data_IF_418747564139
#
_entry.id   IF_418747564139
#
_cell.length_a   1.000
_cell.length_b   1.000
_cell.length_c   1.000
_cell.angle_alpha   90.00
_cell.angle_beta   90.00
_cell.angle_gamma   90.00
#
_symmetry.space_group_name_H-M   'P 1'
#
loop_
_entity.id
_entity.type
_entity.pdbx_description
1 polymer ?
#
# COMPACT_ATOMS: atom_id res chain seq x y z
N UNK A 1 -31.62 5.80 -0.62
CA UNK A 1 -30.40 6.96 -0.16
C UNK A 1 -28.93 5.50 -0.50
N UNK A 2 -28.56 5.49 -1.21
CA UNK A 2 -27.81 4.03 -1.02
C UNK A 2 -26.38 4.43 -0.37
N UNK A 3 -25.70 3.52 -0.12
CA UNK A 3 -24.08 3.71 -0.16
C UNK A 3 -23.17 4.49 -0.78
N UNK A 4 -23.22 6.15 -0.44
CA UNK A 4 -22.30 6.44 -0.97
C UNK A 4 -21.17 6.57 -0.85
N UNK A 5 -20.02 6.95 -1.90
CA UNK A 5 -18.80 6.62 -1.43
C UNK A 5 -18.62 7.70 -0.43
N UNK A 6 -19.17 8.76 0.14
CA UNK A 6 -19.01 9.74 1.42
C UNK A 6 -19.16 8.59 2.67
N UNK A 7 -19.96 7.99 2.74
CA UNK A 7 -20.07 7.23 3.66
C UNK A 7 -19.20 5.67 4.24
N UNK A 8 -18.28 5.95 3.45
CA UNK A 8 -17.40 4.56 2.88
C UNK A 8 -15.99 5.50 3.35
N UNK A 9 -16.10 6.73 3.03
CA UNK A 9 -15.09 7.05 3.43
C UNK A 9 -14.57 7.43 5.18
N UNK A 10 -15.95 8.03 5.25
CA UNK A 10 -16.31 7.81 7.02
C UNK A 10 -16.17 7.09 7.49
N UNK A 11 -16.44 5.46 7.39
CA UNK A 11 -16.21 4.24 7.94
C UNK A 11 -14.56 3.69 8.12
N UNK A 12 -13.84 4.37 6.66
CA UNK A 12 -12.66 3.99 6.24
C UNK A 12 -11.73 4.65 7.37
N UNK A 13 -12.08 6.15 7.48
CA UNK A 13 -11.40 6.72 8.49
C UNK A 13 -11.51 6.61 9.62
N UNK A 14 -12.60 5.60 10.49
CA UNK A 14 -13.10 5.24 11.52
C UNK A 14 -11.78 4.03 11.77
N UNK A 15 -11.88 2.94 11.07
CA UNK A 15 -11.11 1.68 10.88
C UNK A 15 -9.96 2.50 10.98
N UNK A 16 -9.28 3.55 9.98
CA UNK A 16 -7.64 3.95 10.50
C UNK A 16 -7.27 4.22 11.99
N UNK A 17 -8.23 4.68 12.50
CA UNK A 17 -7.49 5.81 13.67
C UNK A 17 -7.94 4.56 14.66
N UNK A 18 -8.90 3.46 14.41
CA UNK A 18 -8.60 2.31 15.59
C UNK A 18 -7.46 1.19 15.23
N UNK A 19 -7.20 1.18 14.12
CA UNK A 19 -6.37 -0.01 13.83
C UNK A 19 -4.73 0.79 13.13
N UNK A 20 -4.73 2.13 12.93
CA UNK A 20 -3.68 2.87 13.09
C UNK A 20 -3.03 2.33 11.58
N UNK A 21 -2.45 3.81 10.82
CA UNK A 21 -1.75 3.56 9.60
C UNK A 21 -0.91 2.39 9.40
N UNK A 22 0.20 2.28 10.00
CA UNK A 22 0.59 1.33 10.52
C UNK A 22 1.09 -0.63 10.27
N UNK A 23 -0.78 -0.95 11.13
CA UNK A 23 -1.09 -1.98 10.31
C UNK A 23 -1.75 -2.17 9.28
N UNK A 24 -2.40 -1.43 8.67
CA UNK A 24 -3.09 -1.14 7.34
C UNK A 24 -1.97 -1.10 6.24
N UNK A 25 -1.39 -0.59 6.04
CA UNK A 25 0.16 -0.67 5.58
C UNK A 25 0.51 -1.74 5.13
N UNK A 26 0.74 -2.44 6.22
CA UNK A 26 1.34 -4.09 6.32
C UNK A 26 0.55 -4.82 5.57
N UNK A 27 -0.68 -5.18 6.25
CA UNK A 27 -1.81 -5.97 5.98
C UNK A 27 -2.13 -5.42 3.94
N UNK A 28 -2.40 -4.07 4.19
CA UNK A 28 -2.89 -3.62 2.77
C UNK A 28 -1.47 -3.66 1.95
N UNK A 29 -0.72 -3.96 1.99
CA UNK A 29 0.81 -4.41 0.95
C UNK A 29 0.33 -5.45 0.54
N UNK A 30 -0.08 -6.26 1.20
CA UNK A 30 0.36 -7.87 1.20
C UNK A 30 -1.02 -8.28 0.37
N UNK A 31 -2.31 -8.15 0.61
CA UNK A 31 -3.74 -8.13 0.46
C UNK A 31 -3.82 -7.41 -1.03
N UNK A 32 -3.33 -5.99 -1.31
CA UNK A 32 -3.01 -5.14 -2.35
C UNK A 32 -2.73 -5.52 -3.48
N UNK A 33 -1.41 -6.79 -3.26
CA UNK A 33 -0.59 -7.04 -4.05
C UNK A 33 -1.04 -8.33 -4.76
N UNK A 34 -2.09 -9.34 -4.33
CA UNK A 34 -2.24 -9.75 -4.65
C UNK A 34 -3.46 -9.69 -5.69
N UNK A 35 -4.90 -8.73 -4.78
CA UNK A 35 -5.56 -7.96 -5.40
C UNK A 35 -5.20 -7.37 -6.84
N UNK A 36 -4.63 -6.90 -7.11
CA UNK A 36 -3.54 -5.89 -8.38
C UNK A 36 -3.37 -7.52 -9.30
N UNK A 37 -2.80 -8.59 -8.60
CA UNK A 37 -2.38 -9.53 -9.80
C UNK A 37 -3.99 -10.09 -10.50
N UNK A 38 -4.59 -10.51 -9.50
CA UNK A 38 -5.97 -10.72 -9.52
C UNK A 38 -7.33 -9.73 -11.07
N UNK A 39 -6.85 -8.40 -10.58
CA UNK A 39 -7.10 -7.02 -11.34
C UNK A 39 -6.53 -7.37 -12.60
N UNK A 40 -5.40 -7.44 -12.95
CA UNK A 40 -5.09 -7.20 -14.02
C UNK A 40 -4.84 -8.67 -15.03
N UNK A 41 -5.27 -9.54 -14.57
CA UNK A 41 -5.58 -11.16 -14.84
C UNK A 41 -6.80 -10.81 -15.91
N UNK A 42 -7.90 -10.76 -14.78
CA UNK A 42 -9.17 -10.21 -15.23
C UNK A 42 -9.27 -9.37 -16.25
N UNK A 43 -8.88 -8.03 -16.56
CA UNK A 43 -8.39 -7.51 -17.53
C UNK A 43 -7.53 -7.84 -18.78
N UNK A 44 -6.79 -8.65 -18.75
CA UNK A 44 -6.21 -9.38 -19.55
C UNK A 44 -7.13 -9.96 -20.34
N UNK A 45 -7.72 -10.82 -19.79
CA UNK A 45 -8.39 -11.79 -20.07
C UNK A 45 -9.80 -10.98 -21.15
N UNK A 46 -10.32 -9.92 -20.60
CA UNK A 46 -11.27 -9.33 -20.94
C UNK A 46 -10.60 -8.53 -22.53
N UNK A 47 -9.58 -8.06 -22.66
CA UNK A 47 -9.08 -7.31 -23.66
C UNK A 47 -7.36 -8.06 -23.91
N UNK A 48 -8.26 -9.12 -25.18
CA UNK A 48 -7.09 -9.34 -26.07
C UNK A 48 -6.48 -8.11 -27.35
N UNK A 49 -5.75 -7.54 -26.85
CA UNK A 49 -4.90 -6.51 -27.84
C UNK A 49 -4.58 -5.25 -27.01
N UNK A 50 -3.15 -5.08 -25.89
CA UNK A 50 -2.50 -4.60 -26.02
C UNK A 50 -1.25 -4.88 -25.07
N UNK A 51 -0.08 -5.75 -25.36
CA UNK A 51 1.40 -5.87 -24.22
C UNK A 51 1.97 -4.78 -24.34
N UNK A 52 3.12 -4.87 -23.35
CA UNK A 52 3.73 -3.86 -22.53
C UNK A 52 3.71 -2.71 -21.55
N UNK A 53 3.74 -3.12 -20.85
CA UNK A 53 4.73 -2.71 -19.64
C UNK A 53 5.56 -0.75 -19.53
N UNK A 54 5.01 -0.71 -18.43
CA UNK A 54 6.10 0.41 -17.73
C UNK A 54 6.58 0.12 -15.99
N UNK A 55 7.33 0.04 -15.83
CA UNK A 55 7.55 -1.28 -14.32
C UNK A 55 7.98 0.28 -13.01
N UNK A 56 8.29 -0.62 -12.30
CA UNK A 56 9.08 0.24 -11.25
C UNK A 56 8.30 1.69 -10.78
N UNK A 57 7.51 1.68 -9.62
CA UNK A 57 8.09 2.37 -8.24
C UNK A 57 7.62 1.76 -7.00
N UNK A 58 8.42 0.17 -6.56
CA UNK A 58 8.11 -0.17 -4.97
C UNK A 58 8.62 0.59 -4.37
N UNK A 59 8.25 1.75 -3.99
CA UNK A 59 8.52 2.65 -3.20
C UNK A 59 9.44 1.50 -1.57
N UNK A 60 10.45 1.98 -1.58
CA UNK A 60 11.30 1.45 -0.39
C UNK A 60 10.59 1.85 0.78
N UNK A 61 10.37 0.49 1.18
CA UNK A 61 9.30 0.63 2.64
C UNK A 61 10.72 0.69 3.44
N UNK A 62 11.76 1.71 3.84
CA UNK A 62 12.70 1.79 4.61
C UNK A 62 11.75 1.59 6.14
N UNK A 63 11.36 0.59 7.30
CA UNK A 63 11.12 0.06 8.27
C UNK A 63 12.24 0.57 8.89
N UNK A 64 13.00 1.78 9.15
CA UNK A 64 13.65 2.36 10.16
C UNK A 64 12.74 2.81 11.55
N UNK A 65 12.26 2.39 12.05
CA UNK A 65 11.63 2.43 13.86
C UNK A 65 11.86 1.56 14.73
N UNK A 66 13.29 1.22 15.22
CA UNK A 66 13.33 1.02 16.70
C UNK A 66 15.13 1.75 16.47
N UNK A 67 14.81 2.59 17.67
CA UNK A 67 16.49 3.35 17.98
C UNK A 67 17.42 2.26 18.49
N UNK A 68 18.65 2.78 18.23
CA UNK A 68 20.00 2.25 18.82
C UNK A 68 20.74 3.24 18.44
N UNK A 69 21.48 3.64 19.42
CA UNK A 69 22.94 4.78 19.65
C UNK A 69 23.95 3.54 19.26
N UNK A 70 25.02 4.31 18.71
CA UNK A 70 26.48 4.86 19.03
C UNK A 70 27.23 6.19 18.27
N UNK A 71 27.10 6.71 19.39
CA UNK A 71 28.67 7.54 18.94
C UNK A 71 29.60 7.28 18.02
N UNK A 72 30.13 8.18 17.43
CA UNK A 72 31.40 8.33 16.76
C UNK A 72 31.57 9.75 15.84
N UNK A 73 31.82 10.69 16.56
CA UNK A 73 33.33 11.48 16.51
C UNK A 73 34.25 10.89 15.18
N UNK A 74 34.38 11.90 14.28
CA UNK A 74 35.68 12.26 13.64
C UNK A 74 35.20 13.81 12.90
N UNK A 75 35.46 14.87 13.35
CA UNK A 75 35.58 16.00 12.79
C UNK A 75 36.69 16.46 13.59
N UNK A 76 37.83 16.93 13.08
CA UNK A 76 39.18 17.06 13.48
C UNK A 76 39.99 16.30 14.16
#
# INVERSE_FOLDING_TARGET
MGMSITQLLIILAIVIVLFGTKRLRNIGGDLGGAIKGFRSAIKDGSEDKKISEEEGNAIDSDVVSSSDVNSTKSEK
#
